data_IF_681920325355
#
_entry.id   IF_681920325355
#
_cell.length_a   1.000
_cell.length_b   1.000
_cell.length_c   1.000
_cell.angle_alpha   90.00
_cell.angle_beta   90.00
_cell.angle_gamma   90.00
#
_symmetry.space_group_name_H-M   'P 1'
#
loop_
_entity.id
_entity.type
_entity.pdbx_description
1 polymer ?
#
# COMPACT_ATOMS: atom_id res chain seq x y z
N UNK A 1 -8.54 11.73 -25.06
CA UNK A 1 -7.86 11.82 -24.01
C UNK A 1 -6.43 12.04 -25.44
N UNK A 2 -5.53 13.16 -25.11
CA UNK A 2 -4.65 13.40 -25.41
C UNK A 2 -3.24 12.50 -24.35
N UNK A 3 -3.11 11.50 -24.55
CA UNK A 3 -2.01 11.04 -23.46
C UNK A 3 -0.62 11.23 -24.00
N UNK A 4 -0.14 11.35 -25.53
CA UNK A 4 1.20 11.53 -25.01
C UNK A 4 1.36 13.02 -24.47
N UNK A 5 0.49 14.30 -24.72
CA UNK A 5 0.67 15.95 -24.04
C UNK A 5 0.59 15.62 -22.96
N UNK A 6 -0.07 14.62 -21.47
CA UNK A 6 -0.43 14.62 -20.54
C UNK A 6 1.14 14.41 -19.92
N UNK A 7 1.90 13.37 -20.65
CA UNK A 7 2.93 12.73 -20.33
C UNK A 7 3.91 14.00 -20.56
N UNK A 8 4.01 14.47 -21.90
CA UNK A 8 4.70 15.61 -21.92
C UNK A 8 4.56 16.99 -21.32
N UNK A 9 3.73 17.07 -20.62
CA UNK A 9 3.39 18.01 -19.44
C UNK A 9 3.60 17.64 -18.53
N UNK A 10 3.46 16.40 -17.76
CA UNK A 10 4.35 15.95 -16.48
C UNK A 10 5.51 15.74 -16.29
N UNK A 11 6.19 15.63 -17.87
CA UNK A 11 7.67 15.55 -17.42
C UNK A 11 7.96 17.12 -17.83
N UNK A 12 7.38 17.71 -17.80
CA UNK A 12 7.92 19.13 -17.87
C UNK A 12 8.05 19.68 -16.43
N UNK A 13 6.90 19.30 -15.35
CA UNK A 13 5.96 19.05 -14.16
C UNK A 13 7.62 18.36 -12.91
N UNK A 14 7.70 17.44 -13.62
CA UNK A 14 8.78 16.10 -12.67
C UNK A 14 10.25 16.93 -12.72
N UNK A 15 10.08 18.23 -13.59
CA UNK A 15 11.61 18.70 -13.85
C UNK A 15 12.06 19.99 -13.80
N UNK A 16 10.58 20.38 -12.88
CA UNK A 16 10.01 21.89 -12.68
C UNK A 16 10.26 23.32 -14.01
N UNK A 17 9.95 22.66 -14.85
CA UNK A 17 9.85 23.38 -16.36
C UNK A 17 8.84 24.03 -16.66
N UNK A 18 7.35 23.45 -15.84
CA UNK A 18 6.45 24.46 -15.66
C UNK A 18 5.73 22.76 -16.56
N UNK A 19 3.99 23.02 -16.69
CA UNK A 19 3.64 21.84 -17.09
C UNK A 19 2.56 22.14 -15.55
N UNK A 20 1.76 20.55 -15.60
CA UNK A 20 0.99 19.59 -14.70
C UNK A 20 1.05 18.16 -14.69
N UNK A 21 1.23 18.11 -13.27
CA UNK A 21 1.24 16.25 -12.96
C UNK A 21 0.20 15.88 -13.65
N UNK A 22 0.34 14.61 -13.80
CA UNK A 22 -0.72 13.83 -14.86
C UNK A 22 -1.50 13.60 -14.09
N UNK A 23 -2.67 13.44 -14.65
CA UNK A 23 -4.25 13.35 -13.76
C UNK A 23 -4.96 12.40 -15.21
N UNK A 24 -4.82 11.06 -14.31
CA UNK A 24 -5.29 9.93 -15.53
C UNK A 24 -6.23 9.44 -14.99
N UNK A 25 -7.05 10.05 -13.70
CA UNK A 25 -7.66 9.25 -13.25
C UNK A 25 -9.46 9.03 -14.04
N UNK A 26 -9.18 7.91 -13.83
CA UNK A 26 -10.89 6.84 -14.52
C UNK A 26 -10.49 6.96 -15.88
N UNK A 27 -9.00 6.61 -16.51
CA UNK A 27 -8.35 7.09 -17.84
C UNK A 27 -8.71 5.16 -18.53
N UNK A 28 -9.43 5.05 -19.31
CA UNK A 28 -9.12 4.34 -20.36
C UNK A 28 -7.89 3.76 -21.05
N UNK A 29 -6.95 3.06 -20.85
CA UNK A 29 -5.53 3.38 -20.82
C UNK A 29 -5.33 1.77 -21.34
N UNK A 30 -6.33 0.85 -21.78
CA UNK A 30 -5.70 -0.56 -21.96
C UNK A 30 -5.32 -0.99 -23.27
N UNK A 31 -4.40 -1.65 -22.99
CA UNK A 31 -3.50 -2.02 -24.32
C UNK A 31 -2.84 -0.55 -24.87
N UNK A 32 -2.48 0.58 -23.77
CA UNK A 32 -1.42 1.53 -23.98
C UNK A 32 0.01 1.23 -23.88
N UNK A 33 0.62 2.15 -24.81
CA UNK A 33 2.20 1.53 -24.45
C UNK A 33 2.59 3.12 -23.64
N UNK A 34 2.85 2.43 -22.54
CA UNK A 34 3.62 3.54 -21.86
C UNK A 34 4.91 2.85 -21.34
N UNK A 35 5.45 2.36 -22.44
CA UNK A 35 7.51 2.41 -22.21
C UNK A 35 7.89 3.11 -21.65
N UNK A 36 8.66 3.17 -20.70
CA UNK A 36 9.43 3.95 -20.30
C UNK A 36 9.14 5.62 -19.63
N UNK A 37 7.41 5.13 -19.51
CA UNK A 37 7.35 6.64 -18.91
C UNK A 37 7.46 6.61 -17.83
N UNK A 38 7.37 8.19 -17.13
CA UNK A 38 8.05 8.48 -16.27
C UNK A 38 6.73 9.31 -15.64
N UNK A 39 6.10 8.30 -14.60
CA UNK A 39 4.54 8.80 -13.90
C UNK A 39 4.90 8.51 -12.62
N UNK A 40 5.91 9.11 -11.91
CA UNK A 40 6.58 9.14 -10.96
C UNK A 40 5.42 10.49 -10.46
N UNK A 41 4.37 9.91 -9.14
CA UNK A 41 3.31 10.71 -8.33
C UNK A 41 2.09 10.99 -9.53
N UNK A 42 2.12 9.93 -10.45
CA UNK A 42 0.86 10.49 -11.46
C UNK A 42 -0.59 10.16 -10.56
N UNK A 43 -1.57 10.62 -10.85
CA UNK A 43 -2.88 10.40 -10.61
C UNK A 43 -3.46 9.03 -11.66
N UNK A 44 -3.47 8.09 -11.31
CA UNK A 44 -4.29 7.04 -12.08
C UNK A 44 -5.15 6.11 -11.73
N UNK A 45 -5.96 6.92 -10.24
CA UNK A 45 -6.64 6.32 -9.67
C UNK A 45 -7.90 5.58 -10.54
N UNK A 46 -8.52 4.67 -10.31
CA UNK A 46 -9.81 4.36 -11.02
C UNK A 46 -9.24 3.97 -12.40
N UNK A 47 -8.25 4.10 -13.25
CA UNK A 47 -7.58 4.24 -14.33
C UNK A 47 -8.17 2.56 -14.76
N UNK A 48 -7.98 2.06 -16.25
CA UNK A 48 -8.20 1.29 -16.78
C UNK A 48 -6.55 0.46 -17.42
N UNK A 49 -5.93 0.03 -16.79
CA UNK A 49 -4.29 -0.16 -17.63
C UNK A 49 -4.58 -1.56 -17.58
N UNK A 50 -5.37 -2.36 -18.01
CA UNK A 50 -5.56 -3.96 -19.06
C UNK A 50 -4.60 -4.20 -20.34
N UNK A 51 -4.02 -5.16 -19.84
CA UNK A 51 -3.15 -5.18 -21.32
C UNK A 51 -1.78 -3.99 -21.72
N UNK A 52 -1.38 -2.85 -20.55
CA UNK A 52 -1.26 -1.74 -20.90
C UNK A 52 0.39 -2.34 -20.98
N UNK A 53 1.47 -1.43 -21.37
CA UNK A 53 2.95 -1.89 -21.88
C UNK A 53 3.74 -1.32 -21.11
N UNK A 54 3.95 -1.14 -19.64
CA UNK A 54 4.38 -0.48 -18.88
C UNK A 54 5.89 -1.03 -18.49
N UNK A 55 6.43 -1.65 -19.56
CA UNK A 55 7.88 -2.12 -19.63
C UNK A 55 9.09 -0.77 -19.45
N UNK A 56 9.81 -1.00 -17.96
CA UNK A 56 10.64 0.38 -17.96
C UNK A 56 10.10 1.87 -17.45
N UNK A 57 8.50 1.65 -17.25
CA UNK A 57 8.53 3.07 -16.80
C UNK A 57 8.66 3.14 -15.45
N UNK A 58 8.45 4.79 -14.69
CA UNK A 58 8.87 4.96 -13.76
C UNK A 58 7.33 5.21 -12.81
N UNK A 59 6.27 4.25 -11.91
CA UNK A 59 5.16 4.65 -11.20
C UNK A 59 5.42 5.41 -9.84
N UNK A 60 6.87 5.59 -9.29
CA UNK A 60 7.68 5.66 -8.03
C UNK A 60 6.68 6.77 -7.36
N UNK A 61 5.48 6.66 -6.25
CA UNK A 61 4.71 7.70 -5.70
C UNK A 61 3.37 7.57 -6.50
N UNK A 62 2.89 6.79 -7.29
CA UNK A 62 1.68 7.09 -8.36
C UNK A 62 0.44 6.41 -7.37
N UNK A 63 -0.62 7.16 -7.61
CA UNK A 63 -1.56 6.83 -7.47
C UNK A 63 -2.39 5.76 -7.75
N UNK A 64 -2.14 4.63 -7.84
CA UNK A 64 -2.79 3.24 -8.25
C UNK A 64 -4.34 2.79 -7.96
N UNK A 65 -4.70 3.55 -6.76
CA UNK A 65 -5.92 2.96 -6.42
C UNK A 65 -7.15 2.21 -7.31
N UNK A 66 -7.43 1.51 -7.09
CA UNK A 66 -9.12 0.89 -7.76
C UNK A 66 -8.37 1.03 -9.21
N UNK A 67 -7.01 1.37 -9.80
CA UNK A 67 -6.34 1.07 -11.34
C UNK A 67 -7.03 -0.88 -11.41
N UNK A 68 -7.59 -0.78 -12.78
CA UNK A 68 -7.51 -2.04 -13.45
C UNK A 68 -6.49 -2.45 -13.62
N UNK A 69 -5.26 -3.62 -13.64
CA UNK A 69 -4.04 -3.95 -14.16
C UNK A 69 -4.03 -4.89 -14.33
N UNK A 70 -5.05 -5.81 -14.95
CA UNK A 70 -4.97 -7.30 -15.25
C UNK A 70 -4.28 -7.42 -16.58
N UNK A 71 -3.45 -8.17 -16.26
CA UNK A 71 -2.29 -8.70 -17.56
C UNK A 71 -1.30 -7.39 -17.99
N UNK A 72 -1.24 -6.28 -17.31
CA UNK A 72 -0.25 -5.55 -17.30
C UNK A 72 0.94 -6.08 -17.64
N UNK A 73 1.27 -5.25 -19.18
CA UNK A 73 3.06 -5.91 -19.36
C UNK A 73 4.24 -4.96 -18.51
N UNK A 74 4.99 -5.58 -17.77
CA UNK A 74 6.31 -5.23 -16.78
C UNK A 74 7.36 -5.37 -16.77
N UNK A 75 8.46 -5.36 -16.32
CA UNK A 75 9.84 -5.85 -16.67
C UNK A 75 10.56 -5.42 -15.06
N UNK A 76 11.34 -5.88 -14.96
CA UNK A 76 12.54 -5.87 -13.66
C UNK A 76 12.92 -4.14 -14.21
N UNK A 77 12.93 -3.34 -15.00
CA UNK A 77 13.56 -2.15 -15.09
C UNK A 77 11.99 -1.41 -14.79
N UNK A 78 10.66 -1.85 -15.00
CA UNK A 78 9.41 -1.00 -14.46
C UNK A 78 9.67 -0.45 -13.00
N UNK A 79 9.52 0.70 -12.32
CA UNK A 79 10.04 1.02 -11.40
C UNK A 79 8.63 1.47 -10.44
N UNK A 80 8.27 0.23 -9.63
CA UNK A 80 7.30 0.30 -8.63
C UNK A 80 7.71 0.86 -6.89
N UNK A 81 6.57 1.55 -6.58
CA UNK A 81 7.49 1.44 -4.41
C UNK A 81 7.23 0.16 -4.79
N UNK A 82 8.84 -0.44 -3.29
CA UNK A 82 8.86 -1.39 -2.93
C UNK A 82 7.81 -2.03 -1.91
N UNK A 83 7.85 -3.41 -2.28
CA UNK A 83 7.21 -3.82 -0.37
C UNK A 83 7.88 -3.50 0.50
N UNK A 84 6.95 -3.02 1.40
CA UNK A 84 7.63 -2.56 2.41
C UNK A 84 8.19 -3.77 3.62
N UNK A 85 6.62 -4.37 3.35
CA UNK A 85 6.67 -5.89 4.26
C UNK A 85 7.62 -6.58 3.83
N UNK A 86 8.75 -7.18 4.20
CA UNK A 86 9.47 -8.26 3.88
C UNK A 86 8.56 -9.65 3.17
N UNK A 87 9.46 -9.91 2.14
CA UNK A 87 8.95 -11.04 0.83
C UNK A 87 8.80 -12.71 1.99
N UNK A 88 9.94 -12.49 2.72
CA UNK A 88 10.22 -14.06 3.21
C UNK A 88 10.34 -13.94 5.28
N UNK A 89 10.58 -15.01 5.40
CA UNK A 89 11.01 -14.75 6.81
C UNK A 89 9.55 -13.98 8.09
N UNK A 90 9.49 -14.51 9.47
CA UNK A 90 8.67 -13.33 10.38
C UNK A 90 8.97 -12.21 10.38
N UNK A 91 8.39 -11.18 10.52
CA UNK A 91 8.80 -9.54 10.66
C UNK A 91 7.77 -8.74 11.96
N UNK A 92 8.10 -8.39 12.56
CA UNK A 92 7.44 -7.47 13.66
C UNK A 92 7.06 -6.27 13.02
N UNK A 93 5.74 -6.21 12.89
CA UNK A 93 4.84 -4.82 12.82
C UNK A 93 4.19 -3.91 14.25
N UNK A 94 3.50 -2.97 13.46
CA UNK A 94 3.03 -1.70 14.27
C UNK A 94 1.60 -1.32 14.07
N UNK A 95 0.65 -1.78 15.03
CA UNK A 95 -0.65 -0.88 14.52
C UNK A 95 -1.70 -0.50 15.35
N UNK A 96 -1.57 0.83 15.19
CA UNK A 96 -2.87 1.83 16.32
C UNK A 96 -3.98 1.25 16.26
N UNK A 97 -4.65 0.92 17.85
CA UNK A 97 -5.76 0.62 17.96
C UNK A 97 -6.26 1.38 19.37
N UNK A 98 -7.21 1.80 19.59
CA UNK A 98 -7.82 3.01 20.79
C UNK A 98 -6.85 3.94 21.27
N UNK A 99 -6.27 4.36 20.74
CA UNK A 99 -4.84 5.30 21.41
C UNK A 99 -3.47 4.87 21.60
N UNK A 100 -4.02 3.16 21.59
CA UNK A 100 -2.82 2.32 21.99
C UNK A 100 -2.01 1.56 20.89
N UNK A 101 -0.74 1.46 20.69
CA UNK A 101 0.33 1.07 19.94
C UNK A 101 0.07 -0.57 20.00
N UNK A 102 -0.50 -1.91 19.35
CA UNK A 102 -0.33 -2.93 19.52
C UNK A 102 0.96 -3.77 18.36
N UNK A 103 2.01 -4.29 18.73
CA UNK A 103 3.11 -5.21 18.58
C UNK A 103 2.95 -6.46 18.11
N UNK A 104 2.56 -6.89 16.62
CA UNK A 104 2.33 -7.52 16.14
C UNK A 104 3.90 -8.62 15.63
N UNK A 105 3.14 -10.03 15.58
CA UNK A 105 4.64 -10.79 14.78
C UNK A 105 3.53 -11.36 13.72
N UNK A 106 4.13 -11.10 11.87
CA UNK A 106 3.49 -11.16 11.40
C UNK A 106 4.53 -12.36 10.70
N UNK A 107 3.89 -13.33 10.79
CA UNK A 107 4.48 -14.74 10.53
C UNK A 107 4.55 -15.11 9.08
N UNK A 108 6.01 -16.22 8.70
CA UNK A 108 6.75 -16.95 7.40
C UNK A 108 5.13 -17.10 6.33
N UNK A 109 4.43 -17.41 6.89
CA UNK A 109 3.51 -17.85 5.65
C UNK A 109 2.16 -17.23 6.13
N UNK A 110 1.85 -16.03 6.31
CA UNK A 110 0.78 -14.96 6.44
C UNK A 110 1.16 -14.53 5.13
N UNK A 111 -0.32 -14.58 3.88
CA UNK A 111 -0.35 -13.45 2.91
C UNK A 111 -0.27 -12.14 3.46
N UNK A 112 0.75 -11.74 2.32
CA UNK A 112 1.13 -10.24 2.70
C UNK A 112 1.14 -9.13 1.41
N UNK A 113 0.78 -7.93 1.96
CA UNK A 113 0.49 -7.09 0.69
C UNK A 113 1.27 -5.46 1.28
N UNK A 114 2.04 -4.75 0.53
CA UNK A 114 2.24 -3.47 0.69
C UNK A 114 1.36 -2.77 0.12
N UNK A 115 0.74 -1.67 0.43
CA UNK A 115 0.13 -0.54 0.16
C UNK A 115 1.20 0.11 -1.02
N UNK A 116 0.23 1.59 -1.59
CA UNK A 116 1.05 2.32 -2.29
C UNK A 116 1.77 3.47 -1.18
N UNK A 117 1.30 3.39 0.10
CA UNK A 117 1.54 4.21 0.75
C UNK A 117 2.63 3.36 1.88
N UNK A 118 2.83 3.81 3.22
CA UNK A 118 3.74 3.04 3.78
C UNK A 118 2.88 2.31 5.07
N UNK A 119 1.65 1.34 4.35
CA UNK A 119 1.08 0.42 4.97
C UNK A 119 1.40 -0.27 4.94
N UNK A 120 1.40 -1.50 5.47
CA UNK A 120 1.47 -2.90 5.20
C UNK A 120 0.11 -3.74 5.77
N UNK A 121 -0.50 -4.89 4.74
CA UNK A 121 -1.40 -5.80 5.16
C UNK A 121 -1.03 -6.92 5.11
N UNK A 122 -1.41 -7.83 6.28
CA UNK A 122 -1.48 -9.34 6.00
C UNK A 122 -2.67 -9.48 6.75
N UNK A 123 -2.91 -11.28 6.16
CA UNK A 123 -3.84 -12.25 6.40
C UNK A 123 -3.62 -13.10 7.76
N UNK A 124 -2.43 -12.68 8.52
CA UNK A 124 -3.00 -13.55 9.63
C UNK A 124 -1.22 -12.72 10.86
N UNK A 125 -1.50 -12.55 12.01
CA UNK A 125 -0.62 -12.10 13.05
C UNK A 125 -0.70 -12.35 14.27
N UNK A 126 0.40 -12.59 14.97
CA UNK A 126 0.10 -12.53 16.33
C UNK A 126 0.27 -11.51 17.44
N UNK A 127 -0.60 -11.23 18.55
CA UNK A 127 -0.48 -9.82 18.92
C UNK A 127 0.33 -10.48 20.55
N UNK A 128 2.40 -9.36 20.11
CA UNK A 128 2.99 -9.84 21.04
C UNK A 128 2.79 -8.46 22.72
N UNK A 129 2.10 -7.51 22.05
CA UNK A 129 2.25 -6.72 23.31
C UNK A 129 1.67 -5.41 23.20
N UNK A 130 1.10 -4.61 23.48
CA UNK A 130 0.22 -3.46 23.79
C UNK A 130 0.63 -2.67 24.58
N UNK A 131 0.80 -1.33 24.52
CA UNK A 131 1.36 -0.08 24.83
C UNK A 131 0.69 1.15 24.80
N UNK A 132 0.85 1.97 25.39
CA UNK A 132 0.49 3.46 25.21
C UNK A 132 1.43 3.96 23.89
N UNK A 133 1.23 5.44 23.48
CA UNK A 133 2.35 5.97 22.20
C UNK A 133 3.84 6.22 22.57
N UNK A 134 3.62 6.37 24.33
CA UNK A 134 4.91 6.25 25.06
C UNK A 134 5.99 5.09 25.19
N UNK A 135 5.22 3.75 25.18
CA UNK A 135 5.69 2.63 25.06
C UNK A 135 5.47 2.24 26.78
N UNK A 136 4.43 2.66 27.75
CA UNK A 136 4.06 2.07 28.62
C UNK A 136 3.09 1.10 28.82
N UNK A 137 2.69 -0.02 29.50
CA UNK A 137 1.71 -0.95 29.18
C UNK A 137 0.84 -0.39 28.80
N UNK A 138 0.17 -0.85 28.04
CA UNK A 138 -1.71 -0.67 28.09
C UNK A 138 -2.87 -1.45 28.28
N UNK A 139 -2.23 -2.45 28.79
CA UNK A 139 -3.49 -3.64 29.28
C UNK A 139 -3.10 -4.67 28.75
N UNK A 140 -4.09 -5.90 28.65
CA UNK A 140 -4.08 -6.79 27.69
C UNK A 140 -4.69 -6.96 26.18
N UNK A 141 -5.80 -6.02 26.42
CA UNK A 141 -6.49 -6.33 25.47
C UNK A 141 -6.95 -4.61 24.71
N UNK A 142 -7.06 -4.65 23.29
CA UNK A 142 -7.27 -3.44 22.93
C UNK A 142 -8.28 -3.60 21.68
N UNK A 143 -9.66 -2.53 21.54
CA UNK A 143 -10.77 -2.61 20.77
C UNK A 143 -9.68 -2.22 19.02
N UNK A 144 -10.61 -2.93 18.03
CA UNK A 144 -9.87 -2.73 16.96
C UNK A 144 -10.64 -1.21 16.36
N UNK A 145 -9.90 -0.17 15.50
CA UNK A 145 -10.70 1.51 15.27
C UNK A 145 -12.02 1.11 14.40
N UNK A 146 -11.46 0.03 13.18
CA UNK A 146 -12.26 -0.33 12.55
C UNK A 146 -13.88 -1.15 12.59
N UNK A 147 -13.15 -2.44 13.52
CA UNK A 147 -14.38 -3.19 14.08
C UNK A 147 -14.75 -2.88 15.18
N UNK A 148 -15.49 -2.29 15.62
CA UNK A 148 -15.70 -2.77 17.16
C UNK A 148 -15.59 -3.64 18.07
N UNK A 149 -16.38 -4.50 17.28
CA UNK A 149 -16.44 -5.64 18.14
C UNK A 149 -14.97 -6.67 17.73
N UNK A 150 -14.65 -6.16 16.98
CA UNK A 150 -12.99 -7.00 17.36
C UNK A 150 -11.74 -6.67 18.37
N UNK A 151 -11.17 -7.61 19.02
CA UNK A 151 -10.82 -6.92 20.18
C UNK A 151 -8.90 -7.94 19.60
N UNK A 152 -7.88 -7.01 19.80
CA UNK A 152 -6.79 -7.18 19.83
C UNK A 152 -6.62 -7.34 21.17
N UNK A 153 -5.77 -9.61 21.41
CA UNK A 153 -5.42 -9.51 22.95
C UNK A 153 -4.24 -10.48 23.11
N UNK A 154 -3.23 -9.96 23.90
CA UNK A 154 -1.89 -10.34 24.25
C UNK A 154 -1.93 -11.86 24.02
N UNK A 155 -0.99 -12.38 22.84
CA UNK A 155 -0.48 -14.20 23.00
C UNK A 155 -1.73 -14.86 21.42
N UNK A 156 -3.12 -13.92 21.17
CA UNK A 156 -4.37 -14.17 20.16
C UNK A 156 -3.63 -14.40 18.95
N UNK A 157 -3.74 -14.96 17.99
CA UNK A 157 -3.54 -14.98 16.45
C UNK A 157 -4.90 -14.45 15.94
N UNK A 158 -4.82 -13.16 15.14
CA UNK A 158 -5.37 -12.57 14.56
C UNK A 158 -5.79 -13.34 12.75
N UNK A 159 -6.68 -13.96 12.35
CA UNK A 159 -6.87 -14.53 11.04
C UNK A 159 -7.88 -13.68 10.18
N UNK A 160 -7.59 -13.60 8.87
CA UNK A 160 -8.32 -12.69 8.19
C UNK A 160 -8.19 -13.73 6.50
N UNK A 161 -9.80 -14.18 6.64
CA UNK A 161 -10.17 -15.12 5.72
C UNK A 161 -10.55 -14.59 4.23
N UNK A 162 -10.74 -13.63 4.89
CA UNK A 162 -11.16 -12.58 2.97
C UNK A 162 -9.75 -11.76 2.40
N UNK A 163 -8.88 -12.05 2.48
CA UNK A 163 -7.80 -10.88 2.25
C UNK A 163 -7.71 -10.79 1.04
N UNK A 164 -7.97 -9.70 0.55
CA UNK A 164 -7.38 -8.62 -0.68
C UNK A 164 -5.79 -9.07 -0.95
N UNK A 165 -5.44 -9.82 -2.19
CA UNK A 165 -4.12 -9.39 -2.30
C UNK A 165 -3.35 -8.22 -3.46
N UNK A 166 -4.76 -7.99 -3.63
CA UNK A 166 -4.49 -6.54 -4.63
C UNK A 166 -3.87 -5.15 -3.94
N UNK A 167 -2.41 -5.26 -3.66
CA UNK A 167 -1.90 -4.13 -3.05
C UNK A 167 -2.02 -2.82 -3.54
N UNK A 168 -2.46 -2.08 -4.62
CA UNK A 168 -3.16 -1.11 -5.16
C UNK A 168 -4.51 -1.08 -4.21
N UNK A 169 -5.21 -1.98 -3.58
CA UNK A 169 -6.44 -1.41 -2.96
C UNK A 169 -5.99 -1.20 -1.70
N UNK A 170 -5.80 -0.20 -1.08
CA UNK A 170 -5.03 0.15 -0.18
C UNK A 170 -6.05 0.20 1.53
N UNK A 171 -7.29 0.10 1.38
CA UNK A 171 -8.40 0.19 2.23
C UNK A 171 -9.19 -1.07 2.20
N UNK A 172 -8.36 -1.92 1.65
CA UNK A 172 -8.93 -3.27 1.72
C UNK A 172 -9.13 -3.99 3.05
N UNK A 173 -9.69 -5.41 3.00
CA UNK A 173 -9.82 -6.72 3.96
C UNK A 173 -8.09 -6.74 3.97
N UNK A 174 -7.96 -6.85 5.77
CA UNK A 174 -6.73 -7.36 5.72
C UNK A 174 -5.96 -6.59 7.56
N UNK A 175 -5.10 -7.69 7.93
CA UNK A 175 -4.26 -6.21 8.98
C UNK A 175 -3.49 -5.55 9.02
N UNK A 176 -3.91 -4.58 8.75
CA UNK A 176 -3.51 -3.00 8.53
C UNK A 176 -2.56 -3.07 9.37
N UNK A 177 -1.07 -2.89 9.16
CA UNK A 177 -0.18 -2.61 9.89
C UNK A 177 1.40 -1.40 9.54
N UNK A 178 2.27 -1.75 10.06
CA UNK A 178 3.74 -0.10 9.74
C UNK A 178 4.76 -0.84 10.21
N UNK A 179 5.96 -1.06 9.70
CA UNK A 179 7.17 -1.62 9.84
C UNK A 179 7.77 -1.19 11.16
N UNK A 180 7.63 0.11 11.29
CA UNK A 180 7.90 0.88 12.03
C UNK A 180 6.84 1.46 13.14
N UNK A 181 7.33 1.18 14.65
CA UNK A 181 6.44 2.12 15.89
C UNK A 181 6.38 3.11 15.37
N UNK A 182 7.31 4.17 14.81
CA UNK A 182 7.25 5.54 14.54
C UNK A 182 5.96 5.90 13.75
N UNK A 183 5.89 5.14 12.55
CA UNK A 183 5.06 5.18 11.87
C UNK A 183 3.67 4.76 12.48
N UNK A 184 3.53 3.88 13.50
CA UNK A 184 2.56 3.61 13.96
C UNK A 184 1.63 4.56 14.82
N UNK A 185 2.60 5.44 15.28
CA UNK A 185 1.96 6.27 16.49
C UNK A 185 1.75 7.29 15.80
N UNK A 186 2.58 8.10 14.64
CA UNK A 186 2.12 9.19 13.90
C UNK A 186 1.01 9.02 13.24
N UNK A 187 0.70 7.83 12.56
CA UNK A 187 -0.56 7.63 12.24
C UNK A 187 -1.79 8.51 12.71
N UNK A 188 -2.52 8.93 12.56
CA UNK A 188 -3.91 9.22 12.25
C UNK A 188 -5.19 8.60 11.93
#
# INVERSE_FOLDING_TARGET
>A
MDLKKILEEHLLWLNGKGGRRANLRGADLRGANLRGADLRGANLCDANLCDADLRGADLCNANLSRASMDQMIWDIHTAFYPLQCPDSGSYIGYKKASGLVVELEIPADARRSSATSRKCRASKAKVLSITDINGNPGGDQVRSNFDPNFVYAIGETVEVTDFDDNRWNECSTGIHHFITRAEAVIYE
#
